data_IF_560852714792
#
_entry.id   IF_560852714792
#
_cell.length_a   1.000
_cell.length_b   1.000
_cell.length_c   1.000
_cell.angle_alpha   90.00
_cell.angle_beta   90.00
_cell.angle_gamma   90.00
#
_symmetry.space_group_name_H-M   'P 1'
#
loop_
_entity.id
_entity.type
_entity.pdbx_description
1 polymer ?
#
# COMPACT_ATOMS: atom_id res chain seq x y z
N UNK A 1 0.32 -3.29 9.94
CA UNK A 1 1.06 -2.84 9.16
C UNK A 1 0.22 -4.26 8.11
N UNK A 2 0.47 -5.91 8.62
CA UNK A 2 -0.19 -6.50 7.57
C UNK A 2 -2.06 -5.99 7.82
N UNK A 3 -2.09 -5.63 8.60
CA UNK A 3 -3.89 -4.94 8.57
C UNK A 3 -4.44 -4.14 7.45
N UNK A 4 -3.43 -3.41 7.24
CA UNK A 4 -3.55 -2.43 6.25
C UNK A 4 -3.67 -3.03 4.40
N UNK A 5 -2.61 -4.29 4.46
CA UNK A 5 -2.21 -5.03 3.43
C UNK A 5 -3.34 -5.62 2.85
N UNK A 6 -4.06 -6.09 4.28
CA UNK A 6 -4.89 -7.20 3.87
C UNK A 6 -6.32 -6.79 3.86
N UNK A 7 -6.79 -5.06 4.67
CA UNK A 7 -7.71 -4.26 4.30
C UNK A 7 -7.72 -3.11 3.23
N UNK A 8 -6.63 -3.45 1.76
CA UNK A 8 -6.51 -2.61 0.59
C UNK A 8 -7.81 -2.28 -0.37
N UNK A 9 -7.57 -0.92 -0.06
CA UNK A 9 -8.84 -0.62 -1.12
C UNK A 9 -8.17 -0.24 -2.83
N UNK A 10 -7.32 0.31 -2.48
CA UNK A 10 -6.30 0.59 -3.93
C UNK A 10 -5.08 0.19 -3.62
N UNK A 11 -4.25 0.34 -4.78
CA UNK A 11 -2.84 -0.33 -4.97
C UNK A 11 -2.57 0.12 -6.21
N UNK A 12 -1.34 0.64 -6.36
CA UNK A 12 -0.67 0.60 -8.09
C UNK A 12 0.97 0.40 -7.98
N UNK A 13 1.32 -0.42 -8.79
CA UNK A 13 2.87 -0.85 -9.38
C UNK A 13 3.51 0.54 -9.50
N UNK A 14 4.66 0.84 -8.92
CA UNK A 14 5.44 1.70 -9.44
C UNK A 14 6.93 1.57 -10.52
N UNK A 15 7.14 2.07 -11.14
CA UNK A 15 8.24 2.30 -12.12
C UNK A 15 9.39 2.08 -11.57
N UNK A 16 9.62 0.64 -10.43
CA UNK A 16 11.28 0.48 -10.04
C UNK A 16 11.69 -0.33 -10.11
N UNK A 17 13.07 -0.98 -9.94
CA UNK A 17 13.48 -2.12 -9.80
C UNK A 17 14.15 -2.74 -8.47
N UNK A 18 13.76 -3.87 -7.65
CA UNK A 18 12.21 -4.71 -8.14
C UNK A 18 11.49 -3.73 -8.28
N UNK A 19 9.88 -4.14 -8.78
CA UNK A 19 8.37 -3.40 -8.64
C UNK A 19 8.18 -3.27 -7.68
N UNK A 20 8.12 -1.83 -6.85
CA UNK A 20 7.65 -1.58 -5.93
C UNK A 20 6.35 -1.34 -5.92
N UNK A 21 5.01 -1.87 -4.93
CA UNK A 21 3.78 -1.67 -5.12
C UNK A 21 3.68 -0.46 -3.84
N UNK A 22 2.54 0.99 -4.45
CA UNK A 22 2.62 1.76 -3.04
C UNK A 22 0.65 0.92 -2.94
N UNK A 23 0.12 1.31 -1.57
CA UNK A 23 -0.88 0.86 -1.66
C UNK A 23 -1.90 1.84 -0.37
N UNK A 24 -2.90 2.27 0.06
CA UNK A 24 -3.64 2.52 0.79
C UNK A 24 -4.93 0.99 1.73
N UNK A 25 -4.57 1.05 2.84
CA UNK A 25 -6.09 0.13 3.26
C UNK A 25 -6.31 0.62 5.06
N UNK A 26 -7.07 -0.21 5.04
CA UNK A 26 -7.58 0.18 6.56
C UNK A 26 -6.99 -0.65 7.50
N UNK A 27 -6.26 0.16 8.77
CA UNK A 27 -6.83 -0.76 10.13
C UNK A 27 -8.00 -1.14 10.66
N UNK A 28 -7.71 -2.05 11.42
CA UNK A 28 -9.25 -2.95 12.22
C UNK A 28 -9.62 -1.32 12.71
N UNK A 29 -9.27 -0.32 13.09
CA UNK A 29 -9.51 0.70 13.72
C UNK A 29 -10.65 1.82 12.59
N UNK A 30 -10.89 1.43 11.07
CA UNK A 30 -10.62 2.04 10.39
C UNK A 30 -9.70 3.59 9.51
N UNK A 31 -8.41 3.15 10.16
CA UNK A 31 -7.72 4.45 10.12
C UNK A 31 -6.72 4.17 9.00
N UNK A 32 -6.82 5.07 7.73
CA UNK A 32 -6.18 5.04 6.87
C UNK A 32 -4.48 4.87 6.60
N UNK A 33 -4.10 3.63 6.01
CA UNK A 33 -3.08 3.79 6.00
C UNK A 33 -1.80 3.83 4.67
N UNK A 34 -1.19 3.88 3.93
CA UNK A 34 -0.52 3.92 2.91
C UNK A 34 0.82 2.55 3.54
N UNK A 35 1.51 1.76 1.95
CA UNK A 35 2.22 0.96 2.48
C UNK A 35 2.63 0.73 0.93
N UNK A 36 4.06 0.71 1.44
CA UNK A 36 4.80 -0.21 0.56
C UNK A 36 5.58 -1.56 0.82
N UNK A 37 4.55 -2.38 -0.95
CA UNK A 37 5.22 -4.01 -0.69
C UNK A 37 6.25 -3.91 -2.13
N UNK A 38 6.37 -5.20 -1.93
CA UNK A 38 7.24 -6.12 -3.38
C UNK A 38 6.97 -7.39 -3.25
N UNK A 39 7.25 -7.84 -4.27
CA UNK A 39 7.05 -9.55 -4.63
C UNK A 39 8.00 -9.89 -4.47
N UNK A 40 7.88 -11.20 -3.44
CA UNK A 40 9.51 -11.63 -2.74
C UNK A 40 9.62 -12.89 -3.42
N UNK A 41 8.04 -13.98 -3.08
CA UNK A 41 7.91 -15.45 -3.62
C UNK A 41 6.87 -15.69 -4.31
N UNK A 42 6.65 -16.93 -5.16
CA UNK A 42 5.05 -16.98 -5.34
C UNK A 42 4.09 -17.25 -4.39
N UNK A 43 3.47 -15.96 -4.87
CA UNK A 43 2.21 -15.24 -4.00
C UNK A 43 2.67 -14.80 -2.39
N UNK A 44 3.77 -14.47 -2.19
CA UNK A 44 4.64 -13.64 -1.19
C UNK A 44 4.44 -12.40 -1.45
N UNK A 45 4.29 -11.81 -0.30
CA UNK A 45 4.86 -10.43 0.02
C UNK A 45 5.62 -9.75 0.83
N UNK A 46 6.65 -9.00 0.65
CA UNK A 46 6.91 -8.50 2.10
C UNK A 46 6.65 -6.62 1.98
N UNK A 47 5.90 -6.73 3.14
CA UNK A 47 5.10 -5.31 3.43
C UNK A 47 6.52 -4.67 4.25
N UNK A 48 7.26 -3.43 3.57
CA UNK A 48 8.46 -3.15 4.34
C UNK A 48 8.40 -1.66 5.57
N UNK A 49 7.15 -1.04 4.42
CA UNK A 49 7.10 0.12 4.94
C UNK A 49 4.81 0.12 5.21
N UNK A 50 4.60 0.93 6.60
CA UNK A 50 3.42 1.14 6.63
C UNK A 50 3.20 2.87 7.62
N UNK A 51 2.42 3.70 6.68
CA UNK A 51 2.20 4.82 7.81
C UNK A 51 1.04 5.61 7.67
N UNK A 52 0.48 6.39 8.47
CA UNK A 52 -0.20 7.21 7.89
C UNK A 52 -0.90 7.56 6.06
N UNK A 53 -1.62 7.59 5.98
CA UNK A 53 -1.82 7.37 4.43
C UNK A 53 -1.51 9.41 4.46
N UNK A 54 -0.62 9.65 2.84
CA UNK A 54 -0.99 11.24 2.77
C UNK A 54 -1.66 11.35 1.89
N UNK A 55 -2.05 12.77 1.62
CA UNK A 55 -2.81 13.44 0.36
C UNK A 55 -1.90 12.77 -0.94
N UNK A 56 -0.71 12.94 -1.31
CA UNK A 56 0.21 12.57 -2.25
C UNK A 56 -0.14 10.83 -2.61
N UNK A 57 0.08 9.94 -1.90
CA UNK A 57 -0.66 8.68 -2.29
C UNK A 57 -1.59 8.38 -2.61
N UNK A 58 -2.91 9.04 -1.70
CA UNK A 58 -4.18 9.05 -1.97
C UNK A 58 -4.63 9.55 -3.19
N UNK A 59 -3.62 10.96 -3.84
CA UNK A 59 -3.93 11.10 -5.22
C UNK A 59 -3.21 10.20 -6.47
N UNK A 60 -1.75 9.85 -5.84
CA UNK A 60 -1.05 8.38 -6.68
C UNK A 60 -2.17 7.15 -6.81
N UNK A 61 -2.58 6.92 -5.96
CA UNK A 61 -3.70 5.57 -5.83
C UNK A 61 -4.82 5.81 -6.47
N UNK A 62 -5.38 7.24 -7.06
CA UNK A 62 -7.04 7.62 -7.59
C UNK A 62 -8.07 7.61 -6.69
N UNK A 63 -8.12 7.45 -5.12
CA UNK A 63 -8.41 7.65 -4.18
C UNK A 63 -8.57 9.35 -3.77
N UNK A 64 -7.98 10.60 -4.13
CA UNK A 64 -8.67 11.61 -4.20
C UNK A 64 -7.89 12.04 -5.87
N UNK A 65 -8.58 13.29 -6.07
CA UNK A 65 -8.33 14.00 -7.23
C UNK A 65 -7.76 15.40 -6.62
#
# INVERSE_FOLDING_TARGET
>A
MIEAFEGTLRSRARDTTPVQWVGVGADAGGRLLEYIAVEHEPDGWLVFHAMPVTTKVLVEVGLRR
#
